data_IF_808088220259
#
_entry.id   IF_808088220259
#
_cell.length_a   1.000
_cell.length_b   1.000
_cell.length_c   1.000
_cell.angle_alpha   90.00
_cell.angle_beta   90.00
_cell.angle_gamma   90.00
#
_symmetry.space_group_name_H-M   'P 1'
#
loop_
_entity.id
_entity.type
_entity.pdbx_description
1 polymer ?
#
# COMPACT_ATOMS: atom_id res chain seq x y z
N UNK A 1 8.98 -6.50 16.68
CA UNK A 1 8.73 -5.33 15.64
C UNK A 1 8.67 -3.83 16.65
N UNK A 2 9.34 -3.23 17.00
CA UNK A 2 9.14 -1.58 17.44
C UNK A 2 8.27 -1.16 15.99
N UNK A 3 7.45 -0.52 16.18
CA UNK A 3 6.71 0.69 14.76
C UNK A 3 7.30 1.47 15.21
N UNK A 4 8.35 2.04 14.04
CA UNK A 4 8.71 3.28 13.93
C UNK A 4 7.35 3.96 13.88
N UNK A 5 7.74 5.28 14.87
CA UNK A 5 6.55 6.20 15.01
C UNK A 5 6.54 6.92 13.44
N UNK A 6 5.23 7.62 12.58
CA UNK A 6 5.15 7.63 11.39
C UNK A 6 6.40 8.99 11.46
N UNK A 7 6.68 9.22 10.31
CA UNK A 7 7.71 10.57 10.19
C UNK A 7 7.38 11.20 8.40
N UNK A 8 6.79 12.18 8.65
CA UNK A 8 5.94 12.68 7.50
C UNK A 8 7.09 13.71 6.92
N UNK A 9 8.27 14.03 7.55
CA UNK A 9 9.24 15.01 6.75
C UNK A 9 9.87 14.06 5.49
N UNK A 10 9.91 12.86 5.79
CA UNK A 10 10.18 12.08 4.75
C UNK A 10 9.62 12.46 3.13
N UNK A 11 8.16 13.52 3.45
CA UNK A 11 7.57 13.35 2.27
C UNK A 11 7.72 15.44 1.76
N UNK A 12 8.41 15.89 2.57
CA UNK A 12 9.37 17.63 2.39
C UNK A 12 10.44 16.96 1.18
N UNK A 13 10.58 16.21 0.78
CA UNK A 13 11.44 15.59 -0.21
C UNK A 13 11.16 15.70 -1.49
N UNK A 14 11.00 15.87 -2.61
CA UNK A 14 10.36 16.01 -4.06
C UNK A 14 10.66 15.14 -4.69
N UNK A 15 11.69 14.23 -4.46
CA UNK A 15 11.90 13.06 -5.00
C UNK A 15 11.44 11.66 -4.34
N UNK A 16 11.23 12.06 -3.22
CA UNK A 16 10.20 11.01 -2.68
C UNK A 16 9.18 11.22 -3.07
N UNK A 17 8.41 11.99 -3.04
CA UNK A 17 6.97 12.57 -3.42
C UNK A 17 6.67 12.08 -4.93
N UNK A 18 7.62 12.23 -5.59
CA UNK A 18 7.77 11.95 -7.26
C UNK A 18 7.85 10.35 -6.96
N UNK A 19 8.24 9.50 -6.73
CA UNK A 19 8.56 8.29 -6.71
C UNK A 19 7.42 7.70 -6.38
N UNK A 20 6.56 8.01 -5.37
CA UNK A 20 5.12 7.85 -4.58
C UNK A 20 4.17 7.71 -6.12
N UNK A 21 3.97 8.88 -6.86
CA UNK A 21 3.50 9.18 -7.99
C UNK A 21 3.81 7.98 -9.05
N UNK A 22 5.00 7.76 -9.06
CA UNK A 22 5.14 6.65 -10.08
C UNK A 22 4.95 5.09 -9.63
N UNK A 23 5.34 5.11 -8.89
CA UNK A 23 4.49 3.78 -7.97
C UNK A 23 3.26 3.20 -8.00
N UNK A 24 2.43 4.67 -7.80
CA UNK A 24 0.50 4.45 -7.92
C UNK A 24 0.71 4.54 -9.27
N UNK A 25 1.25 4.64 -10.39
CA UNK A 25 0.90 4.79 -11.94
C UNK A 25 0.99 3.50 -12.18
N UNK A 26 2.35 2.28 -11.81
CA UNK A 26 2.39 1.32 -11.85
C UNK A 26 1.42 0.42 -11.52
N UNK A 27 1.04 0.60 -10.01
CA UNK A 27 -0.01 -0.23 -9.82
C UNK A 27 -1.37 -0.09 -10.09
N UNK A 28 -1.88 0.99 -10.89
CA UNK A 28 -3.12 1.84 -11.28
C UNK A 28 -2.91 1.18 -12.54
N UNK A 29 -2.16 1.16 -13.29
CA UNK A 29 -1.88 0.53 -15.12
C UNK A 29 -1.96 -0.88 -14.68
N UNK A 30 -1.03 -1.69 -13.76
CA UNK A 30 -0.14 -2.86 -14.08
C UNK A 30 -0.40 -4.03 -13.84
N UNK A 31 -1.53 -4.40 -13.33
CA UNK A 31 -1.57 -5.86 -11.84
C UNK A 31 -2.82 -5.56 -12.65
N UNK A 32 -3.68 -7.14 -13.39
CA UNK A 32 -4.55 -7.43 -13.38
C UNK A 32 -5.35 -7.53 -12.21
N UNK A 33 -5.32 -7.53 -10.94
CA UNK A 33 -5.48 -8.51 -9.60
C UNK A 33 -5.62 -6.89 -9.04
N UNK A 34 -4.76 -5.79 -9.35
CA UNK A 34 -4.92 -4.59 -8.57
C UNK A 34 -6.04 -3.44 -9.40
N UNK A 35 -6.69 -4.32 -10.74
CA UNK A 35 -7.95 -3.37 -11.34
C UNK A 35 -9.14 -2.52 -10.44
N UNK A 36 -8.70 -2.72 -9.30
CA UNK A 36 -10.03 -1.98 -8.08
C UNK A 36 -9.11 -0.82 -7.33
N UNK A 37 -7.75 -0.58 -7.66
CA UNK A 37 -7.28 0.88 -6.93
C UNK A 37 -7.08 1.86 -7.63
N UNK A 38 -7.86 2.99 -7.70
CA UNK A 38 -7.79 4.16 -8.64
C UNK A 38 -6.19 4.62 -8.39
N UNK A 39 -6.03 5.66 -9.26
CA UNK A 39 -4.71 6.33 -8.96
C UNK A 39 -4.33 7.06 -7.68
N UNK A 40 -5.30 7.78 -7.31
CA UNK A 40 -5.19 8.89 -6.29
C UNK A 40 -5.05 7.81 -4.90
N UNK A 41 -6.08 6.87 -4.94
CA UNK A 41 -6.08 6.08 -4.18
C UNK A 41 -4.58 5.10 -3.59
N UNK A 42 -4.33 4.54 -5.06
CA UNK A 42 -2.72 4.40 -4.93
C UNK A 42 -1.63 5.23 -4.57
N UNK A 43 -1.85 6.45 -4.96
CA UNK A 43 -0.91 7.60 -4.27
C UNK A 43 -0.87 8.18 -2.85
N UNK A 44 -2.05 7.71 -2.31
CA UNK A 44 -1.92 8.33 -1.03
C UNK A 44 -1.38 7.06 -0.09
N UNK A 45 -1.56 5.47 -0.75
CA UNK A 45 -1.29 4.76 0.10
C UNK A 45 0.18 4.67 0.08
N UNK A 46 1.04 4.83 -1.13
CA UNK A 46 2.11 5.21 -1.53
C UNK A 46 3.09 6.50 -0.63
N UNK A 47 2.17 7.32 -0.21
CA UNK A 47 2.96 8.45 0.82
C UNK A 47 2.95 7.86 2.53
N UNK A 48 1.35 7.15 2.44
CA UNK A 48 1.49 6.42 3.79
C UNK A 48 2.64 5.08 4.00
N UNK A 49 2.72 4.45 3.09
CA UNK A 49 3.99 3.52 3.26
C UNK A 49 5.08 4.32 3.33
N UNK A 50 5.63 5.33 2.48
CA UNK A 50 6.65 5.96 2.46
C UNK A 50 6.81 6.60 4.31
N UNK A 51 5.94 7.48 4.65
CA UNK A 51 5.87 8.21 6.13
C UNK A 51 6.19 7.61 7.35
N UNK A 52 5.21 5.94 7.30
CA UNK A 52 5.22 4.80 7.98
C UNK A 52 6.21 3.90 8.25
N UNK A 53 7.31 4.09 6.85
CA UNK A 53 8.56 3.47 6.71
C UNK A 53 9.72 4.39 6.85
N UNK A 54 9.94 5.19 7.70
CA UNK A 54 11.38 5.95 7.58
C UNK A 54 12.36 5.77 7.28
N UNK A 55 12.79 4.53 8.12
CA UNK A 55 13.84 3.65 7.63
C UNK A 55 14.26 3.34 6.93
N UNK A 56 13.49 3.02 6.01
CA UNK A 56 13.19 2.72 5.08
C UNK A 56 13.66 3.32 3.62
N UNK A 57 13.20 4.71 4.05
CA UNK A 57 13.27 5.95 2.87
C UNK A 57 14.75 6.32 3.45
N UNK A 58 15.09 6.72 4.89
CA UNK A 58 16.66 7.08 4.98
C UNK A 58 17.57 6.00 4.92
N UNK A 59 17.59 4.82 4.98
CA UNK A 59 18.35 4.11 4.29
C UNK A 59 18.54 4.14 3.16
N UNK A 60 17.48 4.04 1.95
CA UNK A 60 17.94 4.14 0.51
C UNK A 60 18.48 5.64 0.24
N UNK A 61 18.25 6.57 0.85
CA UNK A 61 19.03 7.98 0.99
C UNK A 61 20.01 8.12 1.08
N UNK A 62 20.60 7.55 2.49
CA UNK A 62 22.05 7.92 2.97
C UNK A 62 22.88 6.61 2.60
N UNK A 63 22.33 5.40 1.88
CA UNK A 63 23.01 4.05 1.12
C UNK A 63 22.98 4.64 -0.41
N UNK A 64 24.72 5.36 -0.95
CA UNK A 64 24.77 5.19 -2.51
C UNK A 64 24.76 4.10 -3.41
N UNK A 65 24.67 2.47 -2.88
CA UNK A 65 24.70 1.87 -3.17
C UNK A 65 22.99 0.66 -3.30
N UNK A 66 21.96 2.06 -2.63
CA UNK A 66 20.55 1.57 -2.85
C UNK A 66 19.58 3.02 -3.72
N UNK A 67 19.81 3.97 -3.19
CA UNK A 67 19.59 5.04 -4.34
C UNK A 67 17.81 4.69 -4.29
N UNK A 68 17.16 5.76 -4.76
CA UNK A 68 15.77 5.33 -5.73
C UNK A 68 15.34 4.59 -6.16
N UNK A 69 16.17 3.93 -6.85
CA UNK A 69 15.57 2.98 -7.32
C UNK A 69 15.16 1.52 -7.00
N UNK A 70 16.07 1.59 -5.77
CA UNK A 70 15.81 0.43 -4.56
C UNK A 70 14.47 0.68 -3.97
N UNK A 71 14.38 2.20 -3.43
CA UNK A 71 13.05 2.59 -2.90
C UNK A 71 12.18 2.27 -3.66
N UNK A 72 11.89 2.30 -5.06
CA UNK A 72 10.65 2.23 -5.63
C UNK A 72 10.44 0.57 -5.93
N UNK A 73 11.12 0.22 -5.61
CA UNK A 73 11.06 -1.52 -5.88
C UNK A 73 10.41 -1.97 -4.84
N UNK A 74 11.16 -1.58 -3.51
CA UNK A 74 10.45 -1.71 -2.69
C UNK A 74 9.17 -1.12 -1.76
N UNK A 75 8.81 0.08 -2.48
CA UNK A 75 7.29 0.64 -2.12
C UNK A 75 5.98 0.25 -3.05
N UNK A 76 6.93 -0.45 -4.12
CA UNK A 76 5.85 -1.20 -5.72
C UNK A 76 5.68 -2.41 -5.04
N UNK A 77 6.40 -2.90 -4.53
CA UNK A 77 6.14 -4.56 -3.56
C UNK A 77 5.43 -4.17 -2.37
N UNK A 78 5.51 -3.09 -1.35
CA UNK A 78 4.08 -3.12 -0.61
C UNK A 78 2.89 -2.34 -1.12
N UNK A 79 3.00 -1.48 -2.09
CA UNK A 79 1.37 -1.33 -2.47
C UNK A 79 1.23 -2.31 -3.22
N UNK A 80 1.51 -3.78 -3.52
CA UNK A 80 1.38 -4.64 -4.30
C UNK A 80 0.57 -5.56 -3.14
N UNK A 81 1.19 -5.82 -2.14
CA UNK A 81 1.21 -6.63 -0.74
C UNK A 81 -0.44 -6.24 -0.03
N UNK A 82 -0.22 -4.49 -0.21
CA UNK A 82 -1.89 -3.64 0.37
C UNK A 82 -2.64 -4.48 -0.11
N UNK A 83 -2.82 -4.27 -1.61
CA UNK A 83 -3.72 -4.09 -2.53
C UNK A 83 -4.52 -5.51 -2.43
N UNK A 84 -3.60 -6.37 -2.65
CA UNK A 84 -4.57 -7.75 -2.35
C UNK A 84 -4.60 -8.18 -1.23
N UNK A 85 -4.12 -7.47 -0.07
CA UNK A 85 -4.75 -8.18 1.26
C UNK A 85 -5.87 -7.23 1.64
N UNK A 86 -5.98 -5.72 1.05
CA UNK A 86 -7.43 -5.01 0.91
C UNK A 86 -8.09 -5.95 -0.24
N UNK A 87 -7.97 -6.45 -1.14
CA UNK A 87 -8.64 -7.50 -1.85
C UNK A 87 -9.74 -8.46 -1.14
N UNK A 88 -8.41 -9.16 -0.74
CA UNK A 88 -8.73 -10.32 0.25
C UNK A 88 -9.80 -9.95 1.08
N UNK A 89 -9.30 -9.02 2.09
CA UNK A 89 -10.80 -8.31 3.27
C UNK A 89 -12.20 -8.33 2.56
N UNK A 90 -12.25 -7.52 1.40
CA UNK A 90 -13.18 -7.08 0.34
C UNK A 90 -13.78 -8.36 0.25
N UNK A 91 -13.42 -9.80 -0.25
CA UNK A 91 -14.44 -10.65 -1.11
C UNK A 91 -15.04 -11.29 0.56
N UNK A 92 -13.99 -11.37 1.83
CA UNK A 92 -14.56 -11.49 3.10
C UNK A 92 -15.85 -10.73 4.10
N UNK A 93 -16.07 -9.60 3.28
CA UNK A 93 -17.16 -9.11 3.59
C UNK A 93 -18.24 -9.76 3.36
N UNK A 94 -19.38 -10.47 3.77
CA UNK A 94 -20.15 -10.89 3.99
C UNK A 94 -21.67 -9.49 4.67
N UNK A 95 -22.52 -9.19 3.69
CA UNK A 95 -23.66 -8.70 3.91
C UNK A 95 -23.94 -8.88 5.56
N UNK A 96 -24.50 -8.28 6.51
CA UNK A 96 -25.13 -8.46 7.19
C UNK A 96 -26.59 -9.49 7.46
N UNK A 97 -27.30 -8.94 6.00
CA UNK A 97 -28.20 -10.16 6.04
C UNK A 97 -27.75 -11.39 5.43
N UNK A 98 -26.71 -11.82 4.49
CA UNK A 98 -26.22 -12.96 4.43
C UNK A 98 -25.67 -13.55 5.10
N UNK A 99 -25.30 -12.84 6.43
CA UNK A 99 -24.77 -12.88 7.60
C UNK A 99 -26.05 -14.13 8.32
N UNK A 100 -27.15 -13.01 8.72
CA UNK A 100 -28.35 -13.75 9.39
C UNK A 100 -28.73 -14.84 8.62
N UNK A 101 -29.13 -14.80 7.24
CA UNK A 101 -29.98 -15.93 6.84
C UNK A 101 -28.65 -17.50 6.50
N UNK A 102 -27.41 -17.22 6.43
CA UNK A 102 -27.12 -18.15 6.79
C UNK A 102 -27.16 -18.82 8.27
N UNK A 103 -26.95 -18.00 8.98
CA UNK A 103 -27.48 -18.75 10.81
C UNK A 103 -28.75 -18.83 10.81
N UNK A 104 -29.95 -18.46 10.43
CA UNK A 104 -30.83 -19.44 10.36
C UNK A 104 -31.29 -20.43 9.50
N UNK A 105 -30.38 -20.62 8.45
CA UNK A 105 -30.33 -21.88 7.54
C UNK A 105 -29.53 -22.82 8.46
N UNK A 106 -28.65 -22.99 9.18
CA UNK A 106 -27.41 -23.21 10.00
C UNK A 106 -28.49 -23.99 11.34
N UNK A 107 -29.81 -23.97 11.04
CA UNK A 107 -30.19 -23.50 12.87
C UNK A 107 -31.48 -25.06 12.36
N UNK A 108 -31.26 -25.97 11.55
CA UNK A 108 -32.62 -27.35 11.28
C UNK A 108 -31.62 -28.08 11.61
#
# INVERSE_FOLDING_TARGET
>A
MTAEAADWRVLDLPEVVALAGRAARRIADGYEDSLTIEYEDARQEALIVLATKPGMVNECLADDSLGLGVLYHRLVRDLIDHVKTEAKYRVRHTSYEAACDAAEKGRV
#
